data_IF_333023841405
#
_entry.id   IF_333023841405
#
_cell.length_a   1.000
_cell.length_b   1.000
_cell.length_c   1.000
_cell.angle_alpha   90.00
_cell.angle_beta   90.00
_cell.angle_gamma   90.00
#
_symmetry.space_group_name_H-M   'P 1'
#
loop_
_entity.id
_entity.type
_entity.pdbx_description
1 polymer ?
#
# COMPACT_ATOMS: atom_id res chain seq x y z
N UNK A 1 36.57 -0.74 -0.46
CA UNK A 1 37.21 0.73 -0.65
C UNK A 1 36.09 0.82 -1.75
N UNK A 2 34.45 0.98 -1.86
CA UNK A 2 33.46 0.94 -2.71
C UNK A 2 33.85 2.36 -3.26
N UNK A 3 33.98 2.09 -5.03
CA UNK A 3 33.76 3.46 -5.85
C UNK A 3 32.53 4.32 -5.50
N UNK A 4 32.70 5.91 -5.78
CA UNK A 4 31.47 6.46 -5.56
C UNK A 4 30.75 5.97 -6.72
N UNK A 5 29.36 5.86 -6.97
CA UNK A 5 28.75 5.69 -8.25
C UNK A 5 29.15 6.72 -9.07
N UNK A 6 28.96 6.39 -10.89
CA UNK A 6 29.21 7.46 -11.54
C UNK A 6 28.27 8.50 -11.50
N UNK A 7 28.71 9.98 -11.39
CA UNK A 7 27.58 11.05 -11.75
C UNK A 7 26.47 10.96 -12.93
N UNK A 8 25.63 10.95 -12.69
CA UNK A 8 24.45 10.80 -13.76
C UNK A 8 25.50 11.68 -15.05
N UNK A 9 25.34 11.04 -16.28
CA UNK A 9 25.96 12.07 -17.18
C UNK A 9 24.29 12.90 -17.53
N UNK A 10 24.45 13.91 -17.78
CA UNK A 10 23.38 15.09 -18.57
C UNK A 10 22.50 14.06 -19.30
N UNK A 11 21.89 12.83 -18.85
CA UNK A 11 20.79 12.41 -19.93
C UNK A 11 19.68 13.18 -20.35
N UNK A 12 19.88 13.05 -21.64
CA UNK A 12 18.65 13.57 -22.89
C UNK A 12 17.70 12.98 -23.37
N UNK A 13 16.87 12.55 -22.16
CA UNK A 13 15.50 11.94 -22.58
C UNK A 13 14.94 11.58 -20.88
N UNK A 14 13.50 11.72 -20.79
CA UNK A 14 12.89 11.75 -20.13
C UNK A 14 13.10 10.19 -19.20
N UNK A 15 13.05 10.49 -18.24
CA UNK A 15 13.15 8.71 -17.38
C UNK A 15 11.98 7.95 -18.14
N UNK A 16 12.12 6.30 -17.75
CA UNK A 16 11.05 5.61 -17.95
C UNK A 16 10.15 5.97 -17.11
N UNK A 17 9.01 5.74 -17.43
CA UNK A 17 7.76 5.76 -16.52
C UNK A 17 7.28 4.54 -15.44
N UNK A 18 7.53 3.15 -16.30
CA UNK A 18 7.06 2.13 -15.93
C UNK A 18 8.22 1.22 -16.06
N UNK A 19 8.60 0.12 -15.04
CA UNK A 19 9.57 -0.80 -15.48
C UNK A 19 9.34 -2.09 -16.80
N UNK A 20 7.97 -1.91 -16.99
CA UNK A 20 7.51 -2.68 -18.33
C UNK A 20 8.32 -1.84 -19.31
N UNK A 21 8.08 -0.97 -18.94
CA UNK A 21 8.77 0.10 -20.34
C UNK A 21 10.47 -0.21 -20.63
N UNK A 22 11.00 0.24 -19.84
CA UNK A 22 12.41 -0.26 -19.46
C UNK A 22 12.86 -1.22 -19.81
N UNK A 23 11.95 -2.53 -19.46
CA UNK A 23 12.01 -4.16 -19.54
C UNK A 23 11.51 -4.26 -21.47
N UNK A 24 11.01 -3.74 -21.94
CA UNK A 24 10.17 -3.78 -23.41
C UNK A 24 11.23 -3.56 -24.49
N UNK A 25 12.20 -2.18 -23.84
CA UNK A 25 13.39 -1.54 -24.50
C UNK A 25 14.88 -2.76 -23.97
N UNK A 26 14.83 -3.52 -23.65
CA UNK A 26 16.11 -4.17 -22.75
C UNK A 26 15.36 -5.39 -23.97
N UNK A 27 14.79 -6.43 -23.87
CA UNK A 27 13.74 -7.19 -24.82
C UNK A 27 14.48 -7.03 -26.05
N UNK A 28 14.24 -5.39 -26.67
CA UNK A 28 14.46 -5.43 -27.77
C UNK A 28 15.74 -5.51 -28.39
N UNK A 29 16.65 -4.97 -27.52
CA UNK A 29 17.88 -5.02 -27.86
C UNK A 29 18.12 -6.35 -27.85
N UNK A 30 17.98 -6.74 -26.30
CA UNK A 30 18.24 -8.88 -26.36
C UNK A 30 17.88 -9.69 -27.81
N UNK A 31 16.74 -8.99 -28.18
CA UNK A 31 16.12 -9.84 -29.56
C UNK A 31 16.90 -9.54 -30.91
N UNK A 32 17.34 -8.55 -30.79
CA UNK A 32 18.41 -7.83 -31.82
C UNK A 32 19.68 -8.24 -31.87
N UNK A 33 20.16 -8.51 -30.71
CA UNK A 33 21.61 -9.55 -30.36
C UNK A 33 21.36 -10.67 -30.66
N UNK A 34 20.30 -11.99 -30.73
CA UNK A 34 20.72 -13.17 -30.88
C UNK A 34 19.69 -13.05 -32.42
N UNK A 35 18.88 -12.47 -33.01
CA UNK A 35 18.83 -12.73 -34.08
C UNK A 35 19.85 -12.51 -35.54
N UNK A 36 21.22 -11.79 -34.28
CA UNK A 36 22.66 -11.30 -35.04
C UNK A 36 23.47 -12.75 -35.63
N UNK A 37 24.15 -13.19 -36.04
CA UNK A 37 25.20 -14.61 -36.12
C UNK A 37 26.15 -14.74 -34.99
N UNK A 38 25.70 -13.84 -34.05
CA UNK A 38 26.44 -13.91 -32.69
C UNK A 38 25.44 -13.99 -31.59
N UNK A 39 24.05 -14.80 -31.77
CA UNK A 39 22.55 -15.05 -30.55
C UNK A 39 23.22 -15.53 -29.38
N UNK A 40 24.24 -16.09 -28.96
CA UNK A 40 24.43 -16.43 -27.54
C UNK A 40 24.60 -15.22 -26.45
N UNK A 41 24.56 -14.26 -27.30
CA UNK A 41 24.57 -13.28 -25.49
C UNK A 41 23.28 -12.26 -25.74
N UNK A 42 22.43 -12.74 -26.26
CA UNK A 42 21.06 -12.23 -25.99
C UNK A 42 20.53 -12.31 -24.38
N UNK A 43 20.80 -13.73 -23.93
CA UNK A 43 20.08 -14.20 -22.82
C UNK A 43 20.74 -14.27 -21.88
N UNK A 44 22.28 -13.98 -22.14
CA UNK A 44 23.36 -14.66 -21.59
C UNK A 44 24.24 -13.17 -21.36
N UNK A 45 25.03 -13.28 -19.43
CA UNK A 45 25.54 -11.74 -19.22
C UNK A 45 24.98 -10.55 -18.66
N UNK A 46 25.50 -9.59 -19.08
CA UNK A 46 24.42 -8.69 -18.27
C UNK A 46 23.14 -7.89 -18.64
N UNK A 47 23.06 -7.68 -19.80
CA UNK A 47 21.57 -7.38 -20.27
C UNK A 47 20.71 -8.42 -20.11
N UNK A 48 21.33 -10.19 -19.89
CA UNK A 48 19.76 -11.09 -19.07
C UNK A 48 19.74 -10.94 -17.56
N UNK A 49 20.56 -10.61 -16.83
CA UNK A 49 21.06 -10.42 -15.63
C UNK A 49 20.14 -9.17 -15.30
N UNK A 50 20.29 -8.05 -16.22
CA UNK A 50 19.73 -6.63 -15.86
C UNK A 50 18.28 -6.99 -16.63
N UNK A 51 17.31 -7.58 -17.52
CA UNK A 51 16.23 -7.99 -17.68
C UNK A 51 15.81 -9.02 -16.66
N UNK A 52 16.29 -9.45 -15.96
CA UNK A 52 16.20 -10.80 -14.88
C UNK A 52 15.64 -9.60 -13.80
N UNK A 53 16.79 -8.41 -13.40
CA UNK A 53 16.50 -8.23 -12.34
C UNK A 53 15.22 -7.15 -12.40
N UNK A 54 14.82 -6.36 -13.76
CA UNK A 54 13.56 -5.56 -14.19
C UNK A 54 12.33 -6.56 -13.00
N UNK A 55 12.63 -7.71 -13.78
CA UNK A 55 11.41 -8.95 -13.94
C UNK A 55 11.07 -9.24 -12.47
N UNK A 56 12.32 -9.18 -11.54
CA UNK A 56 12.10 -9.21 -9.55
C UNK A 56 11.91 -8.19 -9.07
N UNK A 57 12.67 -7.11 -9.46
CA UNK A 57 12.32 -5.99 -8.61
C UNK A 57 12.26 -4.87 -8.89
N UNK A 58 11.56 -4.72 -10.35
CA UNK A 58 11.14 -3.05 -10.77
C UNK A 58 12.23 -2.33 -10.52
N UNK A 59 10.99 -1.23 -10.27
CA UNK A 59 12.15 0.25 -9.92
C UNK A 59 12.21 0.34 -8.18
N UNK A 60 11.60 -0.70 -7.24
CA UNK A 60 11.82 -1.04 -6.04
C UNK A 60 12.56 -1.42 -5.36
N UNK A 61 13.22 -2.31 -5.87
CA UNK A 61 14.55 -3.42 -5.41
C UNK A 61 13.82 -4.57 -4.67
N UNK A 62 12.76 -3.92 -3.60
CA UNK A 62 12.40 -4.83 -2.77
C UNK A 62 11.07 -4.96 -2.33
N UNK A 63 9.83 -5.83 -2.39
CA UNK A 63 8.62 -4.87 -1.54
C UNK A 63 8.65 -4.98 -0.21
N UNK A 64 8.38 -3.76 0.62
CA UNK A 64 7.79 -3.72 1.94
C UNK A 64 6.61 -4.15 2.28
N UNK A 65 6.34 -4.50 3.78
CA UNK A 65 5.05 -4.21 4.37
C UNK A 65 4.60 -3.41 5.24
N UNK A 66 3.78 -2.52 5.16
CA UNK A 66 3.42 -1.61 6.03
C UNK A 66 3.09 -2.24 7.43
N UNK A 67 3.04 -1.95 8.78
CA UNK A 67 2.78 -2.63 9.76
C UNK A 67 2.29 -2.13 10.92
N UNK A 68 1.51 -1.65 11.97
CA UNK A 68 0.89 -0.90 13.04
C UNK A 68 0.42 -2.06 13.64
N UNK A 69 0.10 -1.60 14.78
CA UNK A 69 -0.79 -1.80 16.01
C UNK A 69 -2.06 -1.36 15.54
N UNK A 70 -2.97 -2.02 16.04
CA UNK A 70 -4.85 -1.92 16.03
C UNK A 70 -4.92 -0.98 17.00
N UNK A 71 -4.84 -0.83 17.80
CA UNK A 71 -4.90 0.39 19.09
C UNK A 71 -4.25 1.52 18.60
N UNK A 72 -3.39 1.74 17.91
CA UNK A 72 -2.81 2.98 17.02
C UNK A 72 -4.10 3.49 15.90
N UNK A 73 -4.55 2.89 15.30
CA UNK A 73 -5.16 3.11 14.05
C UNK A 73 -6.44 3.49 14.84
N UNK A 74 -7.26 2.56 16.28
CA UNK A 74 -8.09 3.35 17.18
C UNK A 74 -8.34 4.44 16.97
N UNK A 75 -7.26 5.13 17.81
CA UNK A 75 -6.73 6.36 18.47
C UNK A 75 -6.66 7.54 16.93
N UNK A 76 -6.03 6.89 16.49
CA UNK A 76 -5.58 7.96 14.91
C UNK A 76 -7.18 8.11 14.43
N UNK A 77 -7.85 7.31 14.22
CA UNK A 77 -9.43 7.37 13.65
C UNK A 77 -10.29 7.82 14.26
N UNK A 78 -10.22 7.70 16.04
CA UNK A 78 -11.31 8.29 16.94
C UNK A 78 -10.75 10.16 17.12
N UNK A 79 -9.81 9.91 16.26
CA UNK A 79 -9.49 11.87 16.70
C UNK A 79 -9.89 12.28 15.32
N UNK A 80 -9.28 11.45 13.88
CA UNK A 80 -10.31 11.95 12.67
C UNK A 80 -11.37 11.91 12.76
N UNK A 81 -12.33 11.65 13.05
CA UNK A 81 -13.68 11.76 13.11
C UNK A 81 -14.07 11.90 13.74
N UNK A 82 -13.44 12.93 15.12
CA UNK A 82 -13.82 13.45 16.36
C UNK A 82 -13.73 14.88 15.03
N UNK A 83 -12.64 15.30 14.61
CA UNK A 83 -12.35 16.55 14.32
C UNK A 83 -13.10 16.72 12.44
N UNK A 84 -13.39 15.92 11.67
CA UNK A 84 -14.50 15.78 10.95
C UNK A 84 -15.81 16.46 11.35
N UNK A 85 -16.15 15.98 13.05
CA UNK A 85 -17.61 16.44 13.27
C UNK A 85 -18.13 14.77 12.72
N UNK A 86 -17.89 13.61 12.23
CA UNK A 86 -18.48 12.76 12.26
C UNK A 86 -19.00 11.92 13.65
N UNK A 87 -17.83 11.21 14.33
CA UNK A 87 -18.36 10.72 15.67
C UNK A 87 -17.43 11.52 16.75
N UNK A 88 -18.10 12.03 17.40
CA UNK A 88 -17.32 12.74 18.78
C UNK A 88 -16.68 12.19 19.78
N UNK A 89 -17.11 10.48 19.85
CA UNK A 89 -16.45 9.50 20.97
C UNK A 89 -16.56 8.37 20.32
N UNK A 90 -15.72 8.03 19.21
CA UNK A 90 -15.73 6.46 18.56
C UNK A 90 -15.27 5.52 19.74
N UNK A 91 -14.28 5.79 20.37
CA UNK A 91 -13.92 4.89 21.31
C UNK A 91 -15.14 3.94 22.16
N UNK A 92 -16.05 4.92 22.68
CA UNK A 92 -17.31 4.39 23.49
C UNK A 92 -18.19 3.66 22.70
N UNK A 93 -17.96 3.68 21.24
CA UNK A 93 -18.91 2.60 20.58
C UNK A 93 -18.44 1.18 20.90
N UNK A 94 -19.63 0.46 20.95
CA UNK A 94 -19.49 -1.10 20.51
C UNK A 94 -19.30 -1.37 19.11
N UNK A 95 -18.62 -2.62 19.16
CA UNK A 95 -18.26 -3.51 17.56
C UNK A 95 -19.39 -2.89 16.24
N UNK A 96 -20.54 -3.46 16.74
CA UNK A 96 -21.63 -3.31 15.08
C UNK A 96 -21.68 -2.00 15.19
N UNK A 97 -21.90 -0.82 16.11
CA UNK A 97 -21.80 0.69 15.67
C UNK A 97 -20.37 0.90 15.05
N UNK A 98 -19.26 0.66 15.56
CA UNK A 98 -17.90 0.73 14.85
C UNK A 98 -18.20 0.30 13.34
N UNK A 99 -18.70 -0.89 13.26
CA UNK A 99 -18.59 -1.39 11.70
C UNK A 99 -19.64 -0.17 10.70
N UNK A 100 -20.92 -0.23 11.90
CA UNK A 100 -21.42 0.32 10.68
C UNK A 100 -21.23 1.88 10.45
N UNK A 101 -20.57 2.44 11.09
CA UNK A 101 -19.65 3.96 10.81
C UNK A 101 -19.35 3.68 9.92
N UNK A 102 -17.73 2.91 10.01
CA UNK A 102 -17.32 2.54 8.85
C UNK A 102 -17.20 2.11 7.84
N UNK A 103 -18.15 1.33 7.85
CA UNK A 103 -19.07 0.79 6.28
C UNK A 103 -20.14 2.50 5.43
N UNK A 104 -20.35 3.11 6.36
CA UNK A 104 -20.72 4.26 5.83
C UNK A 104 -19.65 5.53 5.41
N UNK A 105 -18.82 5.17 6.14
CA UNK A 105 -17.49 6.37 5.82
C UNK A 105 -16.60 5.71 4.42
N UNK A 106 -16.39 4.49 4.54
CA UNK A 106 -16.04 3.95 3.53
C UNK A 106 -16.78 3.99 1.63
N UNK A 107 -18.34 4.10 2.10
CA UNK A 107 -19.03 4.73 0.64
C UNK A 107 -18.77 6.17 0.12
N UNK A 108 -17.76 7.33 1.43
CA UNK A 108 -17.91 8.30 1.44
C UNK A 108 -16.65 8.47 1.16
N UNK A 109 -16.83 9.67 -0.51
CA UNK A 109 -15.43 10.28 -1.18
C UNK A 109 -14.86 11.58 -0.43
N UNK A 110 -15.23 11.46 0.80
CA UNK A 110 -15.16 13.00 1.36
C UNK A 110 -13.90 12.41 2.62
N UNK A 111 -13.02 13.44 2.43
CA UNK A 111 -11.99 12.60 3.29
C UNK A 111 -11.98 13.44 4.81
N UNK A 112 -11.40 12.45 5.75
CA UNK A 112 -11.56 13.33 7.06
C UNK A 112 -10.48 14.16 7.78
N UNK A 113 -8.93 14.11 6.82
CA UNK A 113 -7.91 14.33 7.43
C UNK A 113 -7.98 15.98 6.82
N UNK A 114 -8.52 16.99 7.58
CA UNK A 114 -8.32 18.16 7.20
C UNK A 114 -6.94 18.71 7.03
N UNK A 115 -5.88 19.29 6.39
CA UNK A 115 -4.55 19.69 5.98
C UNK A 115 -4.32 21.01 6.98
N UNK A 116 -5.01 21.80 7.44
CA UNK A 116 -5.01 22.79 8.10
C UNK A 116 -5.66 22.45 10.02
N UNK A 117 -5.53 21.15 9.65
CA UNK A 117 -5.88 21.28 11.33
C UNK A 117 -4.13 20.77 11.97
N UNK A 118 -4.18 20.88 13.71
CA UNK A 118 -3.03 20.61 14.30
C UNK A 118 -3.38 19.38 14.45
N UNK A 119 -2.88 18.27 14.23
CA UNK A 119 -2.98 16.75 14.78
C UNK A 119 -2.14 16.60 16.12
N UNK A 120 -2.60 15.23 16.70
CA UNK A 120 -1.75 14.95 17.66
C UNK A 120 -0.37 14.67 17.27
N UNK A 121 0.61 14.60 17.84
CA UNK A 121 1.80 13.84 17.52
C UNK A 121 2.23 12.21 16.67
N UNK A 122 0.92 11.57 17.58
CA UNK A 122 0.48 9.81 16.86
C UNK A 122 -0.29 10.22 15.25
N UNK A 123 -0.97 10.95 15.51
CA UNK A 123 -1.84 11.20 14.10
C UNK A 123 -1.51 11.52 13.34
N UNK A 124 -0.25 12.34 13.61
CA UNK A 124 0.12 13.69 12.49
C UNK A 124 1.36 12.27 11.74
N UNK A 125 1.64 11.41 12.77
CA UNK A 125 2.82 10.32 12.91
C UNK A 125 2.41 9.48 11.28
N UNK A 126 0.99 8.90 12.32
CA UNK A 126 0.76 7.60 11.25
C UNK A 126 0.37 8.23 9.62
N UNK A 127 -0.63 9.36 9.79
CA UNK A 127 -1.22 9.95 8.70
C UNK A 127 0.08 10.28 7.42
N UNK A 128 1.87 10.42 8.27
CA UNK A 128 2.76 10.78 7.35
C UNK A 128 3.17 9.36 6.57
N UNK A 129 2.89 8.19 7.50
CA UNK A 129 3.45 6.92 7.08
C UNK A 129 2.65 6.85 5.65
N UNK A 130 1.29 6.91 6.10
CA UNK A 130 0.40 6.68 5.34
C UNK A 130 0.39 7.15 3.74
N UNK A 131 0.81 8.62 3.83
CA UNK A 131 1.35 9.46 2.48
C UNK A 131 2.52 8.88 1.80
N UNK A 132 3.20 8.57 3.02
CA UNK A 132 4.86 8.48 2.51
C UNK A 132 4.56 6.74 1.34
N UNK A 133 3.66 6.23 1.87
CA UNK A 133 3.68 4.97 1.17
C UNK A 133 2.76 5.07 0.08
N UNK A 134 1.36 5.78 0.08
CA UNK A 134 0.84 6.68 -1.12
C UNK A 134 2.05 7.32 -2.56
N UNK A 135 3.23 8.06 -1.97
CA UNK A 135 4.01 8.27 -2.56
C UNK A 135 4.97 7.58 -3.32
N UNK A 136 5.33 6.33 -2.51
CA UNK A 136 6.33 5.69 -2.50
C UNK A 136 5.58 4.61 -3.96
N UNK A 137 4.71 3.79 -3.81
CA UNK A 137 3.62 3.49 -4.31
C UNK A 137 3.83 4.27 -6.05
N UNK A 138 3.03 5.70 -5.91
CA UNK A 138 3.39 6.61 -7.30
C UNK A 138 4.45 6.34 -8.00
N UNK A 139 5.35 6.65 -7.72
CA UNK A 139 6.73 6.82 -7.80
C UNK A 139 7.70 5.28 -8.18
N UNK A 140 7.28 4.18 -7.45
CA UNK A 140 8.09 2.76 -7.72
C UNK A 140 7.32 1.98 -8.08
N UNK A 141 5.91 2.20 -8.11
CA UNK A 141 4.89 1.19 -8.95
C UNK A 141 4.29 0.46 -7.76
N UNK A 142 2.78 -0.34 -8.12
CA UNK A 142 2.06 -0.56 -6.87
C UNK A 142 3.12 -1.93 -6.42
N UNK A 143 3.53 -2.46 -6.70
CA UNK A 143 4.57 -3.54 -5.74
C UNK A 143 5.63 -3.35 -5.20
N UNK A 144 5.82 -2.23 -4.98
CA UNK A 144 6.61 -1.69 -3.72
C UNK A 144 5.90 -1.54 -2.28
N UNK A 145 4.73 -1.18 -2.44
CA UNK A 145 4.15 -1.63 -1.04
C UNK A 145 2.64 -2.63 -1.25
N UNK A 146 2.78 -3.72 -1.16
CA UNK A 146 1.48 -4.10 -1.10
C UNK A 146 0.69 -4.75 -0.16
N UNK A 147 0.98 -4.77 1.29
CA UNK A 147 0.32 -5.70 2.41
C UNK A 147 0.65 -3.97 3.41
N UNK A 148 -0.45 -4.05 3.96
CA UNK A 148 -0.68 -3.46 5.14
C UNK A 148 -1.20 -5.05 6.56
N UNK A 149 0.23 -4.79 7.34
CA UNK A 149 -0.11 -5.71 8.82
C UNK A 149 -0.91 -4.95 9.60
N UNK A 150 -1.77 -5.64 10.17
CA UNK A 150 -2.27 -4.73 11.48
C UNK A 150 -2.12 -5.78 12.71
N UNK A 151 -0.95 -5.45 13.64
CA UNK A 151 -0.61 -6.45 14.70
C UNK A 151 -1.87 -6.30 15.76
N UNK A 152 -2.32 -7.26 16.64
CA UNK A 152 -3.34 -7.65 17.68
C UNK A 152 -4.73 -7.28 17.73
N UNK A 153 -4.82 -7.32 15.49
CA UNK A 153 -6.02 -7.60 15.15
C UNK A 153 -7.01 -8.58 16.11
N UNK A 154 -8.57 -8.09 16.68
CA UNK A 154 -9.14 -8.77 17.54
C UNK A 154 -10.70 -8.64 16.73
N UNK A 155 -10.61 -7.77 16.37
CA UNK A 155 -12.48 -7.11 15.82
C UNK A 155 -12.16 -6.97 14.29
N UNK A 156 -13.67 -7.24 13.45
CA UNK A 156 -13.47 -7.07 11.98
C UNK A 156 -13.53 -5.13 12.12
N UNK A 157 -14.02 -4.33 13.08
CA UNK A 157 -13.50 -2.47 13.23
C UNK A 157 -11.78 -2.10 12.66
N UNK A 158 -11.09 -3.09 13.32
CA UNK A 158 -9.72 -3.04 13.08
C UNK A 158 -9.21 -2.91 11.83
N UNK A 159 -9.98 -4.29 11.22
CA UNK A 159 -9.63 -4.24 9.48
C UNK A 159 -10.09 -2.88 8.56
N UNK A 160 -11.30 -2.94 9.03
CA UNK A 160 -11.93 -1.53 8.58
C UNK A 160 -11.30 -0.06 8.29
N UNK A 161 -10.99 0.20 9.79
CA UNK A 161 -9.98 1.20 10.01
C UNK A 161 -8.79 1.44 9.49
N UNK A 162 -8.31 0.54 9.18
CA UNK A 162 -6.93 0.53 7.66
C UNK A 162 -7.67 0.83 6.71
N UNK A 163 -8.84 0.06 6.28
CA UNK A 163 -9.19 0.60 5.03
C UNK A 163 -10.03 2.36 4.87
N UNK A 164 -10.13 2.91 5.74
CA UNK A 164 -10.34 4.53 5.81
C UNK A 164 -9.33 5.26 6.20
N UNK A 165 -8.24 4.94 6.38
CA UNK A 165 -6.81 5.22 6.52
C UNK A 165 -6.15 5.05 5.61
N UNK A 166 -6.16 4.07 4.76
CA UNK A 166 -5.82 3.87 2.91
C UNK A 166 -6.55 4.28 2.44
N UNK A 167 -7.92 5.11 2.26
CA UNK A 167 -8.25 5.97 1.17
C UNK A 167 -8.16 7.21 2.01
N UNK A 168 -7.89 7.73 3.03
CA UNK A 168 -7.36 9.05 3.32
C UNK A 168 -6.29 9.70 2.27
N UNK A 169 -4.92 8.30 1.92
CA UNK A 169 -3.85 8.98 1.42
C UNK A 169 -4.46 8.47 -0.11
N UNK A 170 -5.91 8.07 -0.89
CA UNK A 170 -5.46 7.43 -1.81
C UNK A 170 -5.40 6.11 -2.58
N UNK A 171 -4.63 5.30 -1.07
CA UNK A 171 -4.39 3.96 -1.40
C UNK A 171 -5.54 3.12 -1.54
N UNK A 172 -6.61 3.43 -1.26
CA UNK A 172 -7.80 2.16 -1.60
C UNK A 172 -8.72 3.42 -1.55
N UNK A 173 -9.79 2.79 -2.84
CA UNK A 173 -11.25 3.50 -3.37
C UNK A 173 -12.11 2.23 -3.56
N UNK A 174 -13.30 2.70 -3.05
CA UNK A 174 -14.61 1.93 -3.01
C UNK A 174 -15.13 1.55 -4.50
N UNK A 175 -15.86 0.73 -5.17
CA UNK A 175 -16.95 1.03 -6.42
C UNK A 175 -15.54 0.28 -7.74
N UNK A 176 -16.63 0.95 -8.83
CA UNK A 176 -15.50 0.17 -9.91
C UNK A 176 -14.31 0.28 -10.14
N UNK A 177 -13.54 0.99 -9.26
CA UNK A 177 -12.09 1.30 -8.97
C UNK A 177 -11.30 0.90 -8.26
N UNK A 178 -11.99 -0.21 -7.46
CA UNK A 178 -11.87 -1.00 -6.23
C UNK A 178 -10.88 -1.26 -6.38
N UNK A 179 -10.48 -2.05 -8.23
CA UNK A 179 -9.52 -3.12 -8.79
C UNK A 179 -8.30 -2.49 -8.70
N UNK A 180 -8.05 -1.11 -8.60
CA UNK A 180 -6.72 -0.56 -8.98
C UNK A 180 -5.63 -0.42 -7.63
N UNK A 181 -6.12 -0.13 -5.84
CA UNK A 181 -5.63 -0.66 -5.29
C UNK A 181 -5.34 -2.18 -4.88
N UNK A 182 -4.51 -2.26 -4.67
CA UNK A 182 -3.35 -3.75 -4.58
C UNK A 182 -2.81 -4.03 -3.51
N UNK A 183 -3.28 -2.53 -2.18
CA UNK A 183 -2.87 -2.79 -0.82
C UNK A 183 -3.78 -4.42 0.08
N UNK A 184 -3.39 -4.96 0.58
CA UNK A 184 -4.22 -5.90 0.96
C UNK A 184 -3.71 -5.54 2.73
N UNK A 185 -5.20 -5.84 3.20
CA UNK A 185 -4.87 -5.96 4.71
C UNK A 185 -5.11 -7.11 5.55
N UNK A 186 -3.98 -7.39 6.07
CA UNK A 186 -3.51 -8.54 6.84
C UNK A 186 -3.73 -8.71 8.25
N UNK A 187 -4.72 -9.02 8.87
CA UNK A 187 -5.00 -9.25 10.39
C UNK A 187 -3.83 -10.01 10.76
N UNK A 188 -3.54 -9.88 12.03
CA UNK A 188 -2.30 -11.32 12.73
C UNK A 188 -3.66 -11.08 14.28
N UNK A 189 -3.86 -11.92 13.99
CA UNK A 189 -4.53 -12.63 15.37
C UNK A 189 -3.85 -13.07 16.50
N UNK A 190 -3.00 -12.99 16.97
CA UNK A 190 -2.04 -12.83 18.00
C UNK A 190 -2.18 -13.80 19.06
N UNK A 191 -3.34 -14.00 19.80
CA UNK A 191 -3.74 -15.13 20.86
C UNK A 191 -4.61 -16.00 20.24
N UNK A 192 -4.70 -16.78 21.17
CA UNK A 192 -5.96 -18.03 21.03
C UNK A 192 -7.24 -17.63 21.07
N UNK A 193 -7.39 -16.47 21.69
CA UNK A 193 -9.17 -16.19 21.38
C UNK A 193 -9.19 -15.35 20.48
N UNK A 194 -7.98 -14.59 19.94
CA UNK A 194 -8.38 -14.16 18.23
C UNK A 194 -8.68 -15.22 17.47
N UNK A 195 -7.60 -16.10 17.80
CA UNK A 195 -7.75 -17.01 16.63
C UNK A 195 -8.90 -17.79 16.59
N UNK A 196 -9.64 -18.26 17.19
CA UNK A 196 -10.76 -18.79 17.99
C UNK A 196 -11.77 -17.92 16.64
N UNK A 197 -11.68 -16.47 16.88
CA UNK A 197 -12.99 -15.60 16.18
C UNK A 197 -12.53 -15.42 14.86
N UNK A 198 -11.20 -15.45 14.39
CA UNK A 198 -10.73 -15.19 13.14
C UNK A 198 -11.36 -16.06 12.34
N UNK A 199 -12.15 -16.73 12.20
CA UNK A 199 -12.85 -17.27 10.64
C UNK A 199 -14.21 -16.48 10.53
N UNK A 200 -14.97 -16.24 11.65
CA UNK A 200 -16.08 -15.82 11.79
C UNK A 200 -15.82 -14.02 11.35
N UNK A 201 -14.77 -13.38 11.82
CA UNK A 201 -14.08 -12.38 11.46
C UNK A 201 -13.82 -12.05 9.78
N UNK A 202 -12.78 -12.79 9.88
CA UNK A 202 -12.49 -13.02 8.07
C UNK A 202 -13.75 -13.37 7.29
N UNK A 203 -14.84 -14.15 7.49
CA UNK A 203 -16.19 -14.42 7.14
C UNK A 203 -16.70 -13.32 6.59
N UNK A 204 -17.49 -12.04 7.48
CA UNK A 204 -17.82 -11.33 7.83
C UNK A 204 -16.84 -10.24 6.34
N UNK A 205 -15.87 -10.12 6.79
CA UNK A 205 -15.14 -9.21 5.65
C UNK A 205 -14.70 -9.23 4.42
N UNK A 206 -15.02 -10.65 3.90
CA UNK A 206 -15.07 -11.30 2.86
C UNK A 206 -16.63 -10.67 2.04
N UNK A 207 -17.32 -10.75 2.94
CA UNK A 207 -18.81 -10.97 2.55
C UNK A 207 -19.40 -9.46 2.33
N UNK A 208 -18.13 -8.16 2.75
CA UNK A 208 -18.58 -6.57 2.50
C UNK A 208 -18.28 -6.35 0.91
N UNK A 209 -19.02 -5.91 0.13
CA UNK A 209 -19.13 -5.40 -0.97
C UNK A 209 -18.59 -4.30 -0.91
N UNK A 210 -17.86 -3.36 -0.22
CA UNK A 210 -16.86 -2.80 -0.37
C UNK A 210 -15.55 -3.34 0.03
N UNK A 211 -15.48 -4.45 0.35
CA UNK A 211 -13.92 -5.23 -0.26
C UNK A 211 -13.78 -6.28 -1.28
#
# INVERSE_FOLDING_TARGET
VGKAPPRPSALVGAPYATPADFRRDLVTIANGLSSNSQGQFGGIGALGRLIRAMEVFGFHLATLDMRQNSAVHERVLAELLKVSGVCPDYLALDEEARVALLTAELQSDRPLAAPWHQWSDETAGDLAIVHAAADIRARLGPDAICQWIISMAQTLSDLLEVHVLAREAGLWRSGADAGQSNLMVVPLFETIADLDKAPDIMARYFAMPEI
#
